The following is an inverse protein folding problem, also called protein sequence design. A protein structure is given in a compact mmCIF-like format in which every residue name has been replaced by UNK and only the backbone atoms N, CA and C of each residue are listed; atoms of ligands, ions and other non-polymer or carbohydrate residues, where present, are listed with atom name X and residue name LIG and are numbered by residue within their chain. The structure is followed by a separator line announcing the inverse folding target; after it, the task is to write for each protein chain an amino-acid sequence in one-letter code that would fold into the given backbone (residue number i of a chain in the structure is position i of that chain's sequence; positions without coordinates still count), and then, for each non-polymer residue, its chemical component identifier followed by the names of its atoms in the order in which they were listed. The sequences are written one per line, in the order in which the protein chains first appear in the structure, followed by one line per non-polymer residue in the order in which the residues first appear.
data_IF_588327816860
#
_entry.id   IF_588327816860
#
_cell.length_a   1.000
_cell.length_b   1.000
_cell.length_c   1.000
_cell.angle_alpha   90.00
_cell.angle_beta   90.00
_cell.angle_gamma   90.00
#
_symmetry.space_group_name_H-M   'P 1'
#
loop_
_entity.id
_entity.type
_entity.pdbx_description
1 polymer ?
#
# COMPACT_ATOMS: atom_id res chain seq x y z
N UNK A 1 -6.89 10.60 -12.37
CA UNK A 1 -5.87 10.09 -11.30
C UNK A 1 -4.40 9.92 -11.56
N UNK A 2 -3.55 10.13 -11.41
CA UNK A 2 -2.12 9.72 -11.85
C UNK A 2 -1.22 9.18 -10.59
N UNK A 3 -0.36 8.15 -10.94
CA UNK A 3 0.33 7.56 -10.40
C UNK A 3 2.20 8.26 -10.56
N UNK A 4 2.81 8.80 -9.67
CA UNK A 4 4.16 8.87 -9.43
C UNK A 4 4.85 7.96 -8.70
N UNK A 5 6.35 7.98 -8.71
CA UNK A 5 6.83 7.90 -7.85
C UNK A 5 7.44 8.92 -6.98
N UNK A 6 7.08 8.23 -5.20
CA UNK A 6 7.41 9.32 -4.06
C UNK A 6 8.94 9.80 -4.58
N UNK A 7 9.07 10.97 -4.82
CA UNK A 7 10.22 12.11 -4.57
C UNK A 7 11.52 12.28 -3.52
N UNK A 8 12.54 12.34 -3.73
CA UNK A 8 12.83 12.39 -2.69
C UNK A 8 14.14 13.50 -3.02
N UNK A 9 14.70 14.01 -1.75
CA UNK A 9 15.44 14.88 -1.68
C UNK A 9 17.15 14.51 -2.17
N UNK A 10 17.65 15.10 -2.33
CA UNK A 10 19.14 14.56 -2.55
C UNK A 10 19.73 13.52 -1.17
N UNK A 11 19.15 14.13 0.04
CA UNK A 11 20.28 13.59 1.02
C UNK A 11 18.84 12.33 1.23
N UNK A 12 18.02 12.07 0.45
CA UNK A 12 17.21 10.99 0.56
C UNK A 12 15.90 11.05 1.61
N UNK A 13 15.58 12.11 2.11
CA UNK A 13 14.47 12.79 2.30
C UNK A 13 13.63 13.02 2.02
N UNK A 14 12.05 12.80 2.56
CA UNK A 14 11.32 12.99 1.64
C UNK A 14 10.79 14.92 1.75
N UNK A 15 10.37 15.66 0.76
CA UNK A 15 10.21 17.42 0.75
C UNK A 15 9.35 17.64 1.77
N UNK A 16 9.33 18.56 2.66
CA UNK A 16 8.72 19.10 3.84
C UNK A 16 6.81 19.04 3.52
N UNK A 17 6.59 19.58 2.54
CA UNK A 17 5.31 19.84 1.88
C UNK A 17 4.68 18.28 1.80
N UNK A 18 5.29 17.55 1.26
CA UNK A 18 5.09 16.58 0.63
C UNK A 18 4.70 15.48 1.98
N UNK A 19 5.76 15.38 3.29
CA UNK A 19 5.48 14.65 4.08
C UNK A 19 4.54 15.01 5.13
N UNK A 20 3.79 16.13 4.97
CA UNK A 20 2.20 17.02 5.16
C UNK A 20 1.54 16.83 4.89
N UNK A 21 1.73 16.09 3.53
CA UNK A 21 0.32 15.61 2.79
C UNK A 21 -0.06 14.52 3.21
N UNK A 22 1.34 12.75 3.49
CA UNK A 22 0.88 12.09 3.29
C UNK A 22 1.10 11.70 4.74
N UNK A 23 0.95 12.84 5.55
CA UNK A 23 1.03 12.52 7.19
C UNK A 23 -0.60 12.90 7.40
N UNK A 24 -1.35 13.76 6.86
CA UNK A 24 -2.94 13.89 6.36
C UNK A 24 -3.23 12.42 6.09
N UNK A 25 -2.83 12.26 4.92
CA UNK A 25 -3.34 10.73 4.12
C UNK A 25 -3.15 9.89 5.19
N UNK A 26 -2.35 9.72 6.22
CA UNK A 26 -1.78 8.34 7.08
C UNK A 26 -3.29 8.58 8.20
N UNK A 27 -3.49 10.02 8.59
CA UNK A 27 -4.29 10.30 10.03
C UNK A 27 -5.80 10.48 9.36
N UNK A 28 -6.05 10.12 8.07
CA UNK A 28 -7.08 10.25 8.16
C UNK A 28 -7.50 8.62 7.70
N UNK A 29 -7.09 7.62 7.63
CA UNK A 29 -6.94 6.23 8.33
C UNK A 29 -7.19 5.89 9.50
N UNK A 30 -7.50 6.16 10.70
CA UNK A 30 -7.43 5.70 11.53
C UNK A 30 -7.78 4.71 11.97
N UNK A 31 -8.83 4.17 11.45
CA UNK A 31 -9.61 2.68 11.72
C UNK A 31 -8.22 1.77 10.79
N UNK A 32 -7.78 1.92 9.63
CA UNK A 32 -7.22 1.01 9.08
C UNK A 32 -5.81 0.33 10.37
N UNK A 33 -5.02 2.10 10.58
CA UNK A 33 -3.87 1.99 12.16
C UNK A 33 -4.23 1.47 12.79
N UNK A 34 -5.68 1.42 13.62
CA UNK A 34 -5.80 0.49 14.57
C UNK A 34 -6.19 -0.47 14.71
N UNK A 35 -6.45 -0.98 13.60
CA UNK A 35 -6.42 -2.51 13.41
C UNK A 35 -4.96 -3.47 12.84
N UNK A 36 -3.95 -2.41 12.11
CA UNK A 36 -2.60 -2.62 11.67
C UNK A 36 -1.92 -2.89 12.97
N UNK A 37 -1.79 -1.94 13.78
CA UNK A 37 -1.04 -1.65 15.03
C UNK A 37 0.29 -1.53 14.06
N UNK A 38 0.83 -0.56 13.45
CA UNK A 38 1.98 0.06 12.61
C UNK A 38 1.98 1.42 13.70
N UNK A 39 1.49 2.27 14.08
CA UNK A 39 1.50 3.12 15.02
C UNK A 39 1.30 2.93 16.39
N UNK A 40 2.22 3.60 17.37
CA UNK A 40 1.97 3.34 18.61
C UNK A 40 0.19 3.89 19.42
N UNK A 41 0.02 5.35 18.74
CA UNK A 41 -1.19 5.52 19.03
C UNK A 41 -1.84 6.10 17.73
N UNK A 42 -2.77 4.96 17.07
CA UNK A 42 -3.50 5.63 15.94
C UNK A 42 -4.24 7.20 16.06
N UNK A 43 -4.25 7.52 17.23
CA UNK A 43 -4.63 9.10 17.12
C UNK A 43 -3.99 10.28 17.30
N UNK A 44 -2.27 9.99 17.28
CA UNK A 44 -1.14 10.59 17.63
C UNK A 44 -0.08 10.46 16.49
N UNK A 45 -0.89 10.19 14.91
CA UNK A 45 0.35 9.85 13.89
C UNK A 45 1.29 10.81 13.87
N UNK A 46 2.30 11.34 13.96
CA UNK A 46 3.09 11.73 13.65
C UNK A 46 4.09 11.79 12.01
N UNK A 47 4.76 13.33 11.44
CA UNK A 47 5.45 13.21 10.33
C UNK A 47 7.07 12.55 10.25
N UNK A 48 7.12 12.99 11.54
CA UNK A 48 8.39 11.59 11.64
C UNK A 48 8.16 10.10 12.14
N UNK A 49 7.34 10.14 12.14
CA UNK A 49 6.73 8.19 12.35
C UNK A 49 6.45 7.98 10.92
N UNK A 50 5.63 8.65 10.37
CA UNK A 50 5.58 8.44 8.68
C UNK A 50 6.69 8.26 7.73
N UNK A 51 7.78 9.37 7.64
CA UNK A 51 8.82 9.25 7.28
C UNK A 51 9.73 8.29 7.54
N UNK A 52 9.86 7.61 8.78
CA UNK A 52 10.83 6.28 9.37
C UNK A 52 9.86 5.05 8.89
N UNK A 53 8.59 4.91 8.86
CA UNK A 53 8.10 3.70 8.17
C UNK A 53 8.22 3.66 6.51
N UNK A 54 8.32 4.72 5.68
CA UNK A 54 8.38 5.16 4.57
C UNK A 54 9.72 4.65 4.14
N UNK A 55 11.15 4.98 5.11
CA UNK A 55 12.25 4.96 4.88
C UNK A 55 12.92 3.69 5.20
N UNK A 56 12.02 2.79 6.19
CA UNK A 56 12.07 1.41 6.34
C UNK A 56 11.56 0.14 5.54
N UNK A 57 10.66 0.80 4.43
CA UNK A 57 9.95 0.27 3.40
C UNK A 57 11.12 0.40 2.13
N UNK A 58 11.43 1.69 2.00
CA UNK A 58 12.96 2.00 0.77
C UNK A 58 14.28 1.04 1.09
N UNK A 59 14.11 0.82 2.34
CA UNK A 59 15.55 0.04 2.38
C UNK A 59 16.01 -0.89 1.51
N UNK A 60 14.79 -1.39 1.26
CA UNK A 60 14.47 -2.78 0.19
C UNK A 60 14.45 -2.27 -1.31
N UNK A 61 15.69 -2.66 -1.96
CA UNK A 61 15.85 -1.95 -3.20
C UNK A 61 14.57 -2.12 -3.60
N UNK A 62 13.91 -3.95 -4.28
CA UNK A 62 12.81 -3.80 -4.63
C UNK A 62 11.12 -3.36 -3.95
N UNK A 63 11.67 -2.55 -3.42
CA UNK A 63 10.11 -1.89 -2.80
C UNK A 63 9.96 -0.82 -3.07
N UNK A 64 8.83 0.26 -3.68
CA UNK A 64 8.64 1.17 -4.64
C UNK A 64 7.21 2.06 -3.69
N UNK A 65 7.14 3.05 -3.30
CA UNK A 65 6.40 3.79 -3.21
C UNK A 65 5.55 5.00 -4.25
N UNK A 66 4.27 4.72 -4.80
CA UNK A 66 3.86 5.12 -5.60
C UNK A 66 2.71 6.22 -4.87
N UNK A 67 2.83 7.19 -5.41
CA UNK A 67 1.62 8.62 -5.04
C UNK A 67 0.56 8.63 -5.87
N UNK A 68 -0.84 8.53 -5.58
CA UNK A 68 -1.70 8.88 -6.12
C UNK A 68 -2.22 10.10 -5.94
N UNK A 69 -1.94 10.85 -7.41
CA UNK A 69 -2.92 12.20 -7.79
C UNK A 69 -4.07 12.45 -8.21
N UNK A 70 -4.80 12.98 -7.44
CA UNK A 70 -6.38 13.50 -8.78
C UNK A 70 -5.74 15.76 -8.50
N UNK A 71 -6.46 15.84 -9.45
CA UNK A 71 -5.85 17.24 -9.72
C UNK A 71 -5.32 18.06 -8.83
N UNK A 72 -3.89 17.57 -8.56
CA UNK A 72 -2.69 17.77 -7.95
C UNK A 72 -2.72 17.79 -6.74
N UNK A 73 -3.96 17.07 -5.80
CA UNK A 73 -4.24 16.46 -4.86
C UNK A 73 -3.83 15.48 -4.52
N UNK A 74 -2.62 14.83 -3.40
CA UNK A 74 -2.37 13.63 -3.17
C UNK A 74 -4.21 12.63 -2.59
N UNK A 75 -4.04 11.98 -3.00
CA UNK A 75 -5.42 11.16 -2.77
C UNK A 75 -4.87 9.40 -2.27
N UNK A 76 -3.83 8.97 -2.47
CA UNK A 76 -3.55 7.61 -2.21
C UNK A 76 -1.83 7.37 -2.52
N UNK A 77 -1.42 6.63 -1.32
CA UNK A 77 -0.25 6.11 -1.38
C UNK A 77 -0.30 4.40 -1.60
N UNK A 78 0.79 3.75 -2.62
CA UNK A 78 1.24 2.58 -2.44
C UNK A 78 2.33 2.07 -2.79
N UNK A 79 2.18 0.98 -1.63
CA UNK A 79 3.56 0.11 -1.44
C UNK A 79 3.69 -0.91 -2.46
N UNK A 80 4.75 -1.04 -3.16
CA UNK A 80 5.06 -2.51 -4.29
C UNK A 80 6.15 -2.82 -3.78
N UNK A 81 6.32 -4.44 -4.14
CA UNK A 81 7.33 -4.76 -3.65
C UNK A 81 7.56 -5.83 -4.73
N UNK A 82 8.58 -5.79 -6.26
CA UNK A 82 8.88 -6.09 -7.09
C UNK A 82 9.08 -7.82 -7.14
N UNK A 83 9.74 -8.38 -5.77
CA UNK A 83 10.94 -9.55 -5.88
C UNK A 83 10.30 -9.91 -4.45
N UNK A 84 9.47 -10.93 -3.91
CA UNK A 84 9.11 -11.69 -2.38
C UNK A 84 10.84 -12.35 -2.37
N UNK A 85 10.95 -12.08 -1.07
CA UNK A 85 12.04 -12.78 -0.62
C UNK A 85 12.10 -14.63 -0.54
N UNK A 86 11.27 -14.87 -0.75
CA UNK A 86 11.00 -16.21 -0.73
C UNK A 86 10.67 -16.91 -2.37
N UNK A 87 11.92 -17.63 -3.26
CA UNK A 87 12.34 -17.52 -4.39
C UNK A 87 10.85 -18.32 -4.63
N UNK A 88 10.14 -19.38 -3.99
CA UNK A 88 9.02 -19.86 -4.47
C UNK A 88 8.09 -18.72 -4.42
N UNK A 89 7.70 -17.87 -4.31
CA UNK A 89 6.79 -17.16 -4.83
C UNK A 89 7.15 -15.80 -6.31
N UNK A 90 6.93 -16.11 -7.56
CA UNK A 90 7.44 -15.60 -8.21
C UNK A 90 6.64 -13.77 -8.40
N UNK A 91 5.59 -13.72 -7.95
CA UNK A 91 4.71 -12.46 -8.26
C UNK A 91 5.21 -11.42 -7.33
N UNK A 92 4.77 -9.98 -7.63
CA UNK A 92 4.95 -8.74 -7.46
C UNK A 92 4.15 -8.67 -6.15
N UNK A 93 4.19 -8.09 -5.01
CA UNK A 93 2.87 -7.51 -4.27
C UNK A 93 2.73 -6.30 -3.79
N UNK A 94 1.30 -5.99 -3.82
CA UNK A 94 1.05 -4.72 -2.77
C UNK A 94 1.46 -4.78 -1.19
N UNK A 95 2.17 -4.27 -0.71
CA UNK A 95 2.50 -3.85 0.40
C UNK A 95 1.38 -3.31 1.53
N UNK A 96 1.26 -2.25 0.44
CA UNK A 96 0.47 -0.95 1.11
C UNK A 96 -0.45 -0.88 -0.16
N UNK A 97 -1.97 -0.22 0.02
CA UNK A 97 -3.17 1.18 -0.49
C UNK A 97 -3.84 1.55 0.65
N UNK A 98 -3.52 2.79 0.53
CA UNK A 98 -4.47 3.18 0.86
C UNK A 98 -4.79 4.47 0.50
N UNK A 99 -5.81 5.10 0.17
CA UNK A 99 -7.07 6.14 -0.26
C UNK A 99 -7.31 6.75 1.12
N UNK A 100 -7.16 8.22 0.67
CA UNK A 100 -7.29 9.32 1.91
C UNK A 100 -9.36 9.06 1.97
N UNK A 101 -9.57 8.82 3.57
CA UNK A 101 -11.03 8.21 3.89
C UNK A 101 -11.67 8.99 3.58
N UNK A 102 -11.60 10.39 3.41
CA UNK A 102 -12.47 11.46 3.14
C UNK A 102 -13.21 11.04 1.37
N UNK A 103 -12.28 10.46 0.65
CA UNK A 103 -11.82 10.14 -0.63
C UNK A 103 -12.78 8.47 -0.64
N UNK A 104 -12.90 7.75 0.27
CA UNK A 104 -13.39 6.27 0.15
C UNK A 104 -14.75 6.07 -0.26
N UNK A 105 -15.06 5.00 -1.20
CA UNK A 105 -16.19 5.09 -1.44
C UNK A 105 -16.95 5.59 -2.58
N UNK A 106 -15.90 6.79 -3.08
CA UNK A 106 -15.99 7.35 -4.78
C UNK A 106 -15.18 6.44 -5.44
N UNK A 107 -14.95 5.21 -5.87
CA UNK A 107 -14.37 4.93 -6.75
C UNK A 107 -12.74 4.93 -7.09
N UNK A 108 -12.03 5.67 -6.04
CA UNK A 108 -10.42 6.31 -6.26
C UNK A 108 -10.21 4.97 -5.61
N UNK A 109 -10.46 3.88 -4.94
CA UNK A 109 -9.64 2.72 -4.46
C UNK A 109 -9.24 1.27 -6.03
N UNK A 110 -10.81 1.62 -6.13
CA UNK A 110 -10.54 1.50 -7.70
C UNK A 110 -10.16 1.48 -8.91
N UNK A 111 -9.83 2.54 -8.66
CA UNK A 111 -9.23 3.40 -10.13
C UNK A 111 -7.84 3.24 -9.71
N UNK A 112 -6.75 3.37 -8.53
CA UNK A 112 -5.96 3.16 -7.75
C UNK A 112 -5.12 1.91 -8.00
N UNK A 113 -5.83 0.43 -8.17
CA UNK A 113 -5.87 -1.05 -8.33
C UNK A 113 -5.43 -0.63 -9.66
N UNK A 114 -6.80 -0.48 -10.07
CA UNK A 114 -6.49 -0.29 -11.84
C UNK A 114 -5.17 -0.14 -12.38
N UNK A 115 -4.49 0.98 -11.50
CA UNK A 115 -3.09 1.84 -11.51
C UNK A 115 -1.97 0.93 -11.66
N UNK A 116 -2.21 0.35 -10.56
CA UNK A 116 -1.25 -0.61 -10.15
C UNK A 116 -0.97 -2.21 -10.96
N UNK A 117 -2.20 -2.13 -11.04
CA UNK A 117 -2.22 -3.69 -12.04
C UNK A 117 -1.85 -3.41 -13.29
N UNK A 118 -2.04 -2.15 -13.97
CA UNK A 118 -1.33 -2.24 -15.72
C UNK A 118 0.09 -1.59 -15.32
N UNK A 119 0.52 -1.62 -14.68
CA UNK A 119 1.78 -0.92 -14.37
C UNK A 119 2.62 -1.94 -14.29
N UNK A 120 1.92 -3.37 -13.54
CA UNK A 120 2.24 -4.88 -13.26
C UNK A 120 2.38 -5.14 -14.47
N UNK A 121 1.27 -5.24 -15.29
CA UNK A 121 0.77 -5.80 -16.66
C UNK A 121 1.98 -5.35 -18.10
N UNK A 122 2.19 -3.79 -17.62
CA UNK A 122 3.33 -3.07 -18.86
C UNK A 122 5.29 -3.79 -18.64
N UNK A 123 5.09 -4.09 -17.43
CA UNK A 123 6.42 -5.09 -17.61
C UNK A 123 6.24 -6.44 -17.45
N UNK A 124 5.24 -6.70 -17.76
CA UNK A 124 5.70 -8.50 -17.97
C UNK A 124 4.92 -9.57 -16.75
N UNK A 125 4.67 -8.61 -16.31
CA UNK A 125 3.98 -9.49 -14.72
C UNK A 125 2.73 -10.39 -14.98
N UNK A 126 2.65 -11.47 -14.65
CA UNK A 126 1.58 -12.38 -14.82
C UNK A 126 0.13 -12.27 -13.50
N UNK A 127 0.75 -12.00 -12.54
CA UNK A 127 -0.02 -11.84 -11.14
C UNK A 127 0.72 -11.01 -10.28
N UNK A 128 -0.50 -10.56 -9.46
CA UNK A 128 -0.12 -9.87 -8.21
C UNK A 128 -0.87 -10.51 -6.83
N UNK A 129 0.26 -10.07 -5.56
CA UNK A 129 -0.38 -10.93 -4.26
C UNK A 129 0.08 -9.29 -3.46
N UNK A 130 -0.92 -9.89 -2.25
CA UNK A 130 -1.11 -8.58 -1.18
C UNK A 130 -1.54 -10.04 0.10
N UNK A 131 -1.22 -9.74 1.34
CA UNK A 131 -2.01 -9.91 2.41
C UNK A 131 -2.82 -9.17 3.25
N UNK A 132 -3.98 -9.84 3.06
CA UNK A 132 -4.68 -8.94 4.61
C UNK A 132 -5.20 -9.34 5.93
N UNK A 133 -4.74 -8.55 7.05
CA UNK A 133 -5.09 -8.89 8.22
C UNK A 133 -6.19 -9.55 7.81
N UNK A 134 -6.58 -10.83 9.22
CA UNK A 134 -7.64 -11.19 9.17
C UNK A 134 -8.54 -10.55 10.65
N UNK A 135 -8.01 -9.37 10.61
CA UNK A 135 -9.39 -8.52 11.25
C UNK A 135 -9.72 -7.29 10.61
N UNK A 136 -9.29 -7.59 9.37
CA UNK A 136 -10.19 -6.83 8.71
C UNK A 136 -10.83 -7.09 7.31
N UNK A 137 -12.32 -7.46 8.20
CA UNK A 137 -13.42 -8.07 6.82
C UNK A 137 -13.51 -6.75 5.72
N UNK A 138 -13.16 -5.35 6.36
CA UNK A 138 -13.75 -4.64 5.09
C UNK A 138 -12.80 -4.45 3.99
N UNK A 139 -11.50 -5.01 4.56
CA UNK A 139 -10.49 -5.05 3.14
C UNK A 139 -10.58 -6.25 2.13
N UNK A 140 -11.17 -7.21 2.99
CA UNK A 140 -11.26 -8.20 2.24
C UNK A 140 -12.27 -8.43 1.38
N UNK A 141 -13.20 -8.10 1.49
CA UNK A 141 -14.72 -7.59 0.55
C UNK A 141 -14.48 -6.89 -0.60
N UNK A 142 -13.37 -5.92 -0.37
CA UNK A 142 -12.65 -4.87 -1.18
C UNK A 142 -11.92 -5.74 -2.21
N UNK A 143 -11.01 -6.24 -1.72
CA UNK A 143 -10.26 -6.66 -2.47
C UNK A 143 -10.67 -8.03 -3.40
N UNK A 144 -11.54 -8.53 -2.95
CA UNK A 144 -12.45 -10.17 -3.42
C UNK A 144 -13.61 -9.35 -4.34
N UNK A 145 -14.03 -8.48 -4.01
CA UNK A 145 -14.87 -7.45 -5.28
C UNK A 145 -14.23 -7.46 -6.77
N UNK A 146 -12.18 -7.19 -6.34
CA UNK A 146 -11.69 -6.72 -7.38
C UNK A 146 -11.14 -8.14 -7.49
N UNK A 147 -11.39 -9.15 -7.95
CA UNK A 147 -11.01 -10.26 -8.39
C UNK A 147 -10.09 -10.82 -7.76
N UNK A 148 -9.41 -10.76 -6.65
CA UNK A 148 -8.46 -11.01 -5.58
C UNK A 148 -9.01 -12.51 -5.42
N UNK A 149 -8.18 -13.64 -5.51
CA UNK A 149 -8.91 -14.55 -4.56
C UNK A 149 -7.40 -15.17 -3.48
N UNK A 150 -8.34 -15.76 -2.45
CA UNK A 150 -7.79 -16.20 -0.95
C UNK A 150 -6.64 -17.61 -1.49
N UNK A 151 -5.53 -17.66 -1.42
CA UNK A 151 -4.83 -18.74 -1.56
C UNK A 151 -3.67 -19.65 -0.43
N UNK A 152 -4.13 -18.19 0.59
CA UNK A 152 -3.44 -18.85 1.51
C UNK A 152 -3.58 -18.10 3.12
N UNK A 153 -3.52 -18.73 4.09
CA UNK A 153 -3.59 -18.25 5.26
C UNK A 153 -2.13 -18.61 5.94
N UNK A 154 -1.35 -17.37 6.55
CA UNK A 154 -0.39 -17.10 7.24
C UNK A 154 0.21 -15.72 8.04
N UNK A 155 0.76 -15.95 8.98
CA UNK A 155 1.46 -14.50 9.75
C UNK A 155 2.51 -13.85 8.78
N UNK A 156 2.08 -12.76 9.25
CA UNK A 156 3.25 -11.47 8.18
C UNK A 156 4.32 -11.75 8.57
N UNK A 157 5.18 -11.21 8.04
CA UNK A 157 6.41 -12.07 8.37
C UNK A 157 7.63 -10.37 9.35
N UNK A 158 6.68 -9.50 9.62
CA UNK A 158 7.10 -8.69 10.43
C UNK A 158 6.76 -9.01 11.45
N UNK A 159 5.19 -9.11 12.09
CA UNK A 159 4.82 -8.78 13.20
C UNK A 159 4.01 -9.89 13.37
N UNK A 160 4.17 -11.29 12.79
CA UNK A 160 3.35 -12.40 12.85
C UNK A 160 1.78 -12.55 13.13
N UNK A 161 1.55 -11.25 12.74
CA UNK A 161 0.14 -10.86 12.48
C UNK A 161 -1.17 -12.32 11.97
N UNK A 162 -1.60 -12.72 11.69
CA UNK A 162 -2.72 -13.55 10.94
C UNK A 162 -3.14 -12.71 9.55
N UNK A 163 -3.17 -13.40 8.58
CA UNK A 163 -3.28 -12.58 7.24
C UNK A 163 -3.67 -13.56 6.05
N UNK A 164 -4.58 -13.48 5.59
CA UNK A 164 -4.92 -14.15 4.06
C UNK A 164 -3.98 -13.67 3.56
N UNK A 165 -3.57 -14.30 2.46
CA UNK A 165 -2.97 -14.01 1.24
C UNK A 165 -3.74 -14.14 -0.14
N UNK A 166 -3.36 -12.92 -0.67
CA UNK A 166 -4.90 -12.84 -2.15
C UNK A 166 -3.58 -12.95 -3.24
N UNK A 167 -4.66 -13.46 -4.10
CA UNK A 167 -3.50 -13.29 -5.51
C UNK A 167 -4.86 -13.28 -6.52
N UNK A 168 -4.49 -12.32 -7.39
CA UNK A 168 -5.18 -12.10 -8.92
C UNK A 168 -4.30 -12.52 -10.18
N UNK A 169 -4.28 -13.29 -10.91
CA UNK A 169 -4.29 -12.97 -12.66
C UNK A 169 -4.29 -11.86 -12.97
N UNK A 170 -3.14 -11.24 -13.64
CA UNK A 170 -3.47 -10.46 -14.63
C UNK A 170 -3.24 -10.91 -16.36
N UNK A 171 -3.89 -10.62 -16.58
CA UNK A 171 -4.36 -10.98 -18.25
C UNK A 171 -5.23 -9.73 -18.79
#
# INVERSE_FOLDING_TARGET
MILESLPLTPDHDIPGPLLVELTALYISNREFHALSGDFPDPDDIRPEQVAAELADELANPDVEVLLARSAGRLTGVVITLAHHPDPADPDPWIGLLMVDAGLQRQGHGRRLVSLVEDRFRSTGRAAVRLAVLENNPKALAFWSALGYETIDHRPDRGRRRPCAVLRKALH
#
